data_IF_462611989658
#
_entry.id   IF_462611989658
#
_cell.length_a   1.000
_cell.length_b   1.000
_cell.length_c   1.000
_cell.angle_alpha   90.00
_cell.angle_beta   90.00
_cell.angle_gamma   90.00
#
_symmetry.space_group_name_H-M   'P 1'
#
loop_
_entity.id
_entity.type
_entity.pdbx_description
1 polymer ?
#
# COMPACT_ATOMS: atom_id res chain seq x y z
N UNK A 1 18.49 8.33 -34.75
CA UNK A 1 17.81 6.93 -33.92
C UNK A 1 18.39 7.15 -32.87
N UNK A 2 18.08 7.29 -31.89
CA UNK A 2 18.98 7.29 -30.92
C UNK A 2 18.85 5.76 -29.82
N UNK A 3 19.71 4.96 -30.22
CA UNK A 3 19.76 3.41 -29.20
C UNK A 3 19.30 3.82 -27.60
N UNK A 4 18.13 3.04 -27.73
CA UNK A 4 17.74 2.90 -26.08
C UNK A 4 19.11 2.18 -25.15
N UNK A 5 19.73 2.66 -24.59
CA UNK A 5 21.04 2.35 -23.72
C UNK A 5 20.39 0.91 -22.92
N UNK A 6 20.29 0.16 -23.27
CA UNK A 6 19.72 -1.23 -22.10
C UNK A 6 20.48 -0.96 -21.23
N UNK A 7 20.20 -0.60 -19.67
CA UNK A 7 20.74 -0.53 -18.47
C UNK A 7 20.55 -2.09 -17.67
N UNK A 8 21.58 -2.49 -17.24
CA UNK A 8 21.73 -3.68 -16.32
C UNK A 8 20.90 -3.73 -15.25
N UNK A 9 20.29 -4.46 -14.93
CA UNK A 9 19.50 -4.68 -13.46
C UNK A 9 20.59 -4.07 -12.41
N UNK A 10 21.84 -4.16 -11.80
CA UNK A 10 22.76 -3.27 -11.30
C UNK A 10 22.63 -2.08 -11.72
N UNK A 11 22.96 -1.46 -12.72
CA UNK A 11 22.70 -0.05 -13.26
C UNK A 11 21.58 0.82 -12.94
N UNK A 12 20.59 -0.10 -12.49
CA UNK A 12 19.53 0.54 -12.66
C UNK A 12 19.00 0.66 -11.29
N UNK A 13 19.56 -0.46 -10.34
CA UNK A 13 19.49 -0.69 -8.59
C UNK A 13 20.19 0.92 -8.06
N UNK A 14 21.40 1.08 -8.62
CA UNK A 14 22.49 1.93 -8.32
C UNK A 14 22.13 3.18 -8.81
N UNK A 15 21.73 3.79 -10.10
CA UNK A 15 20.67 4.86 -10.30
C UNK A 15 18.86 5.22 -9.48
N UNK A 16 18.60 4.31 -9.40
CA UNK A 16 17.64 4.28 -8.20
C UNK A 16 17.92 4.55 -6.89
N UNK A 17 19.50 4.77 -6.53
CA UNK A 17 19.56 5.11 -5.38
C UNK A 17 18.84 6.53 -4.82
N UNK A 18 18.12 7.09 -5.49
CA UNK A 18 17.33 8.36 -4.88
C UNK A 18 15.73 7.66 -5.36
N UNK A 19 15.76 6.45 -5.12
CA UNK A 19 14.48 6.32 -4.63
C UNK A 19 13.81 6.88 -3.08
N UNK A 20 13.46 8.20 -3.43
CA UNK A 20 12.68 8.35 -2.10
C UNK A 20 12.62 7.74 -0.76
N UNK A 21 13.32 8.12 0.08
CA UNK A 21 13.65 7.51 1.33
C UNK A 21 11.88 6.78 1.65
N UNK A 22 11.98 5.71 2.18
CA UNK A 22 10.20 5.31 2.57
C UNK A 22 9.79 6.29 3.61
N UNK A 23 8.79 6.73 2.77
CA UNK A 23 7.84 8.24 3.71
C UNK A 23 7.90 8.38 5.27
N UNK A 24 8.33 8.38 5.86
CA UNK A 24 8.47 9.12 7.34
C UNK A 24 7.32 8.59 8.22
N UNK A 25 6.12 8.04 7.58
CA UNK A 25 4.76 7.45 7.83
C UNK A 25 5.12 5.69 8.02
N UNK A 26 5.86 5.39 6.93
CA UNK A 26 6.26 3.96 6.75
C UNK A 26 7.12 3.46 7.64
N UNK A 27 8.12 4.52 8.02
CA UNK A 27 9.13 4.29 8.89
C UNK A 27 8.72 4.29 10.33
N UNK A 28 8.24 4.91 10.66
CA UNK A 28 7.24 5.42 12.05
C UNK A 28 6.04 4.28 12.51
N UNK A 29 5.58 3.38 10.91
CA UNK A 29 4.60 2.22 11.07
C UNK A 29 5.31 1.03 11.38
N UNK A 30 6.35 0.94 10.53
CA UNK A 30 7.32 -0.35 10.86
C UNK A 30 8.16 -0.44 12.47
N UNK A 31 8.50 0.52 13.14
CA UNK A 31 8.88 0.85 14.02
C UNK A 31 7.80 0.32 15.30
N UNK A 32 6.41 1.12 15.18
CA UNK A 32 5.52 0.63 16.23
C UNK A 32 4.77 -0.89 16.21
N UNK A 33 5.09 -1.46 14.47
CA UNK A 33 4.49 -2.88 14.47
C UNK A 33 5.75 -3.90 15.11
N UNK A 34 6.80 -3.50 14.71
CA UNK A 34 7.69 -4.31 15.61
C UNK A 34 8.29 -4.32 17.27
N UNK A 35 7.57 -2.77 17.35
CA UNK A 35 8.16 -2.73 18.62
C UNK A 35 6.95 -4.05 19.63
N UNK A 36 7.43 -4.88 20.73
CA UNK A 36 7.16 -5.59 21.67
C UNK A 36 5.75 -5.59 22.28
N UNK A 37 5.21 -3.70 22.48
CA UNK A 37 4.43 -3.72 22.76
C UNK A 37 3.26 -3.05 22.56
N UNK A 38 3.82 -2.64 20.56
CA UNK A 38 3.12 -1.80 19.50
C UNK A 38 2.10 -2.32 19.72
N UNK A 39 0.45 -1.74 19.79
CA UNK A 39 -0.55 -1.77 19.85
C UNK A 39 -1.56 -1.08 18.22
N UNK A 40 -2.92 -1.72 18.31
CA UNK A 40 -3.70 -1.21 17.69
C UNK A 40 -3.75 0.50 17.92
N UNK A 41 -3.85 0.92 18.95
CA UNK A 41 -3.68 2.56 19.38
C UNK A 41 -2.48 3.47 18.73
N UNK A 42 -1.51 2.58 18.87
CA UNK A 42 -0.30 2.78 18.33
C UNK A 42 0.17 3.42 16.93
N UNK A 43 -0.51 1.90 16.32
CA UNK A 43 -0.76 2.36 14.71
C UNK A 43 -1.43 3.39 14.40
N UNK A 44 -2.91 3.46 15.12
CA UNK A 44 -4.06 4.88 14.67
C UNK A 44 -3.06 5.79 14.86
N UNK A 45 -2.33 6.09 16.23
CA UNK A 45 -2.07 7.31 16.57
C UNK A 45 -0.91 7.34 15.14
N UNK A 46 0.07 6.95 15.18
CA UNK A 46 0.94 6.87 13.66
C UNK A 46 -0.13 7.19 12.28
N UNK A 47 -0.75 7.13 11.97
CA UNK A 47 -2.22 6.71 10.79
C UNK A 47 -2.49 8.01 10.85
N UNK A 48 -2.98 8.91 12.40
CA UNK A 48 -3.80 10.21 12.61
C UNK A 48 -2.58 11.20 11.85
N UNK A 49 -1.12 11.03 12.41
CA UNK A 49 -0.49 12.23 12.34
C UNK A 49 -0.28 12.82 10.55
N UNK A 50 -0.72 11.65 9.36
CA UNK A 50 -0.60 11.64 8.47
C UNK A 50 -1.82 11.94 7.71
N UNK A 51 -2.52 13.13 7.89
CA UNK A 51 -4.21 13.89 7.14
C UNK A 51 -3.86 13.27 5.66
N UNK A 52 -2.96 12.74 4.84
CA UNK A 52 -3.65 12.24 3.56
C UNK A 52 -3.40 10.64 3.32
N UNK A 53 -2.63 10.22 4.52
CA UNK A 53 -2.89 8.66 4.64
C UNK A 53 -3.85 8.67 5.44
N UNK A 54 -4.45 8.98 6.35
CA UNK A 54 -5.35 8.70 6.56
C UNK A 54 -6.98 9.13 5.83
N UNK A 55 -7.07 10.01 5.30
CA UNK A 55 -8.25 10.42 4.15
C UNK A 55 -8.52 9.36 3.15
N UNK A 56 -7.14 9.10 2.77
CA UNK A 56 -7.25 7.57 1.57
C UNK A 56 -7.21 6.24 2.69
N UNK A 57 -6.97 5.98 3.59
CA UNK A 57 -7.22 4.94 4.33
C UNK A 57 -8.67 4.59 4.53
N UNK A 58 -9.39 5.37 4.63
CA UNK A 58 -10.70 5.45 5.30
C UNK A 58 -11.44 5.49 3.74
N UNK A 59 -10.83 6.25 2.68
CA UNK A 59 -11.53 6.02 1.32
C UNK A 59 -11.40 4.17 1.16
N UNK A 60 -10.38 3.98 1.38
CA UNK A 60 -10.57 2.55 0.92
C UNK A 60 -11.48 1.68 1.53
N UNK A 61 -11.17 2.09 3.33
CA UNK A 61 -12.08 1.08 3.96
C UNK A 61 -13.33 1.43 3.80
N UNK A 62 -13.78 2.70 3.65
CA UNK A 62 -15.47 2.77 3.04
C UNK A 62 -16.41 2.71 0.98
N UNK A 63 -14.46 2.00 0.41
CA UNK A 63 -15.18 1.59 -0.97
C UNK A 63 -16.07 -0.03 -0.24
N UNK A 64 -16.64 0.03 -1.70
CA UNK A 64 -17.56 -1.23 -1.63
C UNK A 64 -17.15 -2.59 -1.45
N UNK A 65 -15.11 -2.63 -1.75
CA UNK A 65 -14.91 -3.40 -1.22
C UNK A 65 -15.14 -4.14 0.27
N UNK A 66 -15.06 -3.41 0.89
CA UNK A 66 -15.07 -3.95 2.52
C UNK A 66 -16.95 -3.63 2.89
N UNK A 67 -17.73 -2.80 2.07
CA UNK A 67 -19.15 -3.25 2.41
C UNK A 67 -19.77 -3.15 3.62
N UNK A 68 -19.24 -1.79 4.44
CA UNK A 68 -19.33 -2.04 5.78
C UNK A 68 -21.26 -1.62 5.67
N UNK A 69 -22.29 -2.04 6.47
CA UNK A 69 -23.49 -0.80 6.63
C UNK A 69 -23.20 0.01 7.25
N UNK A 70 -22.45 1.17 7.66
CA UNK A 70 -22.17 2.63 8.25
C UNK A 70 -20.91 2.68 7.61
N UNK A 71 -20.76 4.30 6.95
CA UNK A 71 -19.31 4.53 6.92
C UNK A 71 -18.37 4.83 8.37
N UNK A 72 -16.90 4.01 8.29
CA UNK A 72 -16.32 4.29 9.00
C UNK A 72 -15.50 6.09 8.27
N UNK A 73 -15.30 6.51 10.02
CA UNK A 73 -15.14 7.75 9.88
C UNK A 73 -14.05 8.24 10.71
N UNK A 74 -13.80 7.65 11.18
CA UNK A 74 -12.00 7.49 11.78
C UNK A 74 -10.94 6.00 12.06
N UNK A 75 -9.90 6.11 12.15
CA UNK A 75 -9.26 5.47 12.18
C UNK A 75 -9.41 4.02 13.18
N UNK A 76 -9.34 4.88 14.17
CA UNK A 76 -9.76 3.90 15.43
C UNK A 76 -11.04 3.11 15.20
N UNK A 77 -11.74 3.81 14.36
CA UNK A 77 -13.03 2.90 14.11
C UNK A 77 -12.95 1.79 12.92
N UNK A 78 -11.75 2.17 12.27
CA UNK A 78 -11.34 1.20 10.82
C UNK A 78 -10.46 -0.07 11.63
N UNK A 79 -9.32 0.65 12.61
CA UNK A 79 -8.51 -0.49 13.39
C UNK A 79 -10.03 -1.23 14.20
N UNK A 80 -10.93 -0.89 14.75
CA UNK A 80 -12.10 -1.67 15.20
C UNK A 80 -12.82 -3.21 14.10
N UNK A 81 -13.07 -2.27 13.50
CA UNK A 81 -14.08 -3.35 12.19
C UNK A 81 -13.37 -3.84 11.29
N UNK A 82 -12.34 -3.26 10.79
CA UNK A 82 -11.26 -4.16 9.52
C UNK A 82 -10.44 -4.75 10.54
N UNK A 83 -9.90 -4.98 11.81
CA UNK A 83 -8.87 -5.19 12.45
C UNK A 83 -7.15 -4.43 12.05
N UNK A 84 -6.38 -4.64 13.28
CA UNK A 84 -5.41 -3.69 13.37
C UNK A 84 -4.56 -4.51 12.42
N UNK A 85 -4.06 -6.03 11.67
CA UNK A 85 -3.11 -6.26 10.77
C UNK A 85 -3.15 -5.73 9.46
N UNK A 86 -4.73 -5.60 9.02
CA UNK A 86 -5.58 -5.00 7.85
C UNK A 86 -5.38 -3.61 7.89
N UNK A 87 -5.40 -3.06 8.55
CA UNK A 87 -5.13 -1.60 8.91
C UNK A 87 -3.99 -0.90 8.59
N UNK A 88 -2.84 -1.53 9.22
CA UNK A 88 -1.38 -1.75 9.11
C UNK A 88 -1.16 -2.02 7.62
N UNK A 89 -1.68 -3.04 7.37
CA UNK A 89 -1.13 -3.18 5.32
C UNK A 89 -1.70 -2.76 4.82
N UNK A 90 -2.98 -2.05 4.86
CA UNK A 90 -3.29 -0.94 3.94
C UNK A 90 -2.74 0.03 4.01
N UNK A 91 -2.46 0.72 5.40
CA UNK A 91 -1.60 2.45 5.58
C UNK A 91 -0.04 2.11 4.56
N UNK A 92 0.56 0.64 4.77
CA UNK A 92 1.48 0.48 4.19
C UNK A 92 1.68 0.48 2.48
N UNK A 93 0.84 -0.39 1.83
CA UNK A 93 0.36 -0.35 0.73
C UNK A 93 -0.39 1.10 0.19
N UNK A 94 -1.17 1.96 0.66
CA UNK A 94 -1.39 3.08 0.52
C UNK A 94 -0.05 4.12 0.69
N UNK A 95 1.13 3.72 1.39
CA UNK A 95 2.16 5.04 2.01
C UNK A 95 3.09 4.99 0.63
N UNK A 96 2.98 3.52 0.54
CA UNK A 96 3.74 3.47 -0.93
C UNK A 96 3.23 3.94 -2.21
N UNK A 97 2.24 4.07 -2.88
CA UNK A 97 1.79 4.72 -3.80
C UNK A 97 2.45 6.15 -3.96
N UNK A 98 2.29 7.01 -3.14
CA UNK A 98 2.95 8.70 -2.71
C UNK A 98 4.52 8.56 -3.78
N UNK A 99 5.31 7.33 -3.48
CA UNK A 99 6.73 7.09 -3.61
C UNK A 99 6.22 7.18 -5.58
N UNK A 100 5.63 7.03 -5.97
CA UNK A 100 5.47 6.79 -7.37
C UNK A 100 4.83 8.01 -7.92
N UNK A 101 4.47 9.30 -7.37
CA UNK A 101 3.74 10.71 -7.78
C UNK A 101 4.74 11.56 -8.86
N UNK A 102 5.65 11.05 -9.17
CA UNK A 102 6.98 11.83 -9.73
C UNK A 102 7.13 10.89 -11.10
N UNK A 103 6.23 9.94 -11.47
CA UNK A 103 6.95 9.10 -12.88
C UNK A 103 6.41 10.16 -14.09
N UNK A 104 7.35 10.58 -14.96
CA UNK A 104 6.74 11.51 -16.15
C UNK A 104 5.78 10.49 -17.05
N UNK A 105 4.24 11.26 -17.27
CA UNK A 105 3.28 10.73 -17.70
C UNK A 105 3.58 10.26 -19.00
N UNK A 106 3.88 9.34 -19.95
CA UNK A 106 4.08 9.08 -20.87
C UNK A 106 5.58 7.50 -21.32
N UNK A 107 5.85 7.65 -20.30
CA UNK A 107 6.95 6.52 -20.30
C UNK A 107 5.54 4.75 -19.38
N UNK A 108 4.85 5.20 -18.62
CA UNK A 108 4.60 4.15 -18.37
C UNK A 108 2.88 4.75 -18.22
N UNK A 109 2.23 3.72 -19.01
CA UNK A 109 0.58 3.89 -18.14
C UNK A 109 0.10 3.84 -16.46
N UNK A 110 -0.01 4.90 -15.76
CA UNK A 110 0.58 5.00 -14.53
C UNK A 110 -1.47 4.94 -14.09
N UNK A 111 -2.45 5.11 -14.48
CA UNK A 111 -3.91 4.70 -14.26
C UNK A 111 -3.95 3.17 -14.80
N UNK A 112 -3.33 2.89 -15.78
CA UNK A 112 -3.48 1.53 -15.95
C UNK A 112 -2.69 0.73 -15.18
N UNK A 113 -1.55 0.80 -14.91
CA UNK A 113 -0.41 -0.02 -13.65
C UNK A 113 -1.16 0.15 -12.48
N UNK A 114 -1.93 0.97 -12.01
CA UNK A 114 -2.91 0.90 -10.69
C UNK A 114 -3.86 -0.13 -10.68
N UNK A 115 -5.09 0.15 -12.19
CA UNK A 115 -5.68 -0.59 -12.64
C UNK A 115 -5.73 -2.12 -12.18
N UNK A 116 -4.62 -2.25 -12.94
CA UNK A 116 -4.08 -4.02 -12.70
C UNK A 116 -3.41 -4.48 -11.68
N UNK A 117 -2.89 -3.76 -10.83
CA UNK A 117 -2.52 -3.78 -9.68
C UNK A 117 -3.49 -3.85 -8.82
N UNK A 118 -4.71 -3.26 -8.56
CA UNK A 118 -6.11 -3.33 -8.07
C UNK A 118 -6.57 -4.82 -8.44
N UNK A 119 -6.73 -5.06 -9.63
CA UNK A 119 -7.77 -6.30 -10.12
C UNK A 119 -6.81 -7.78 -9.75
N UNK A 120 -5.12 -7.63 -9.52
CA UNK A 120 -4.53 -8.49 -9.06
C UNK A 120 -4.73 -8.20 -7.50
N UNK A 121 -4.90 -7.44 -6.85
CA UNK A 121 -4.52 -7.68 -5.51
C UNK A 121 -6.12 -8.15 -4.45
N UNK A 122 -7.62 -7.97 -5.52
CA UNK A 122 -8.78 -8.29 -5.49
C UNK A 122 -8.81 -9.55 -5.82
N UNK A 123 -8.24 -10.39 -6.76
CA UNK A 123 -8.44 -11.29 -7.10
C UNK A 123 -7.67 -12.14 -5.76
N UNK A 124 -6.36 -12.32 -5.61
CA UNK A 124 -5.54 -12.89 -4.86
C UNK A 124 -6.27 -12.83 -3.38
N UNK A 125 -6.73 -11.94 -3.37
CA UNK A 125 -7.51 -11.65 -1.66
C UNK A 125 -8.59 -12.80 -1.96
N UNK A 126 -9.27 -13.03 -3.09
CA UNK A 126 -10.59 -13.64 -2.96
C UNK A 126 -10.06 -15.63 -2.94
N UNK A 127 -9.31 -15.33 -3.99
CA UNK A 127 -8.72 -16.55 -4.12
C UNK A 127 -8.18 -17.13 -2.33
N UNK A 128 -7.42 -16.32 -2.01
CA UNK A 128 -6.76 -16.37 -0.75
C UNK A 128 -8.45 -16.79 0.58
N UNK A 129 -9.12 -15.68 0.23
CA UNK A 129 -10.50 -16.75 1.24
C UNK A 129 -11.42 -17.92 0.58
N UNK A 130 -11.29 -18.26 -0.56
CA UNK A 130 -11.85 -19.57 -0.63
C UNK A 130 -10.90 -21.01 -0.40
N UNK A 131 -9.71 -20.34 -0.14
CA UNK A 131 -8.82 -21.26 0.38
C UNK A 131 -8.40 -21.34 2.23
N UNK A 132 -9.37 -20.08 2.80
CA UNK A 132 -9.55 -20.14 4.08
C UNK A 132 -7.78 -19.98 4.45
N UNK A 133 -7.60 -18.94 4.04
CA UNK A 133 -6.36 -18.69 4.47
C UNK A 133 -6.18 -17.73 5.82
N UNK A 134 -5.68 -17.60 6.43
CA UNK A 134 -5.74 -16.93 8.43
C UNK A 134 -5.52 -15.12 7.87
N UNK A 135 -5.05 -14.67 6.96
CA UNK A 135 -4.92 -13.35 6.74
C UNK A 135 -4.99 -13.36 4.95
N UNK A 136 -6.01 -12.67 4.28
CA UNK A 136 -6.24 -12.44 2.91
C UNK A 136 -5.97 -11.25 2.76
N UNK A 137 -5.95 -10.37 4.05
CA UNK A 137 -5.06 -9.09 3.29
C UNK A 137 -3.76 -8.76 2.89
N UNK A 138 -2.96 -10.07 3.27
CA UNK A 138 -1.36 -9.94 3.29
C UNK A 138 -1.26 -10.48 1.63
N UNK A 139 -2.60 -10.90 1.57
CA UNK A 139 -2.47 -11.34 -0.30
C UNK A 139 -3.12 -10.42 -1.57
N UNK A 140 -3.93 -9.36 -1.14
CA UNK A 140 -4.34 -8.22 -1.72
C UNK A 140 -3.02 -7.16 -1.20
N UNK A 141 -2.23 -6.80 -0.79
CA UNK A 141 -1.15 -6.19 -0.35
C UNK A 141 -0.37 -6.59 -1.43
N UNK A 142 -0.08 -7.67 -1.61
CA UNK A 142 1.24 -8.50 -2.11
C UNK A 142 0.48 -8.37 -3.56
N UNK A 143 -0.70 -8.68 -4.23
CA UNK A 143 -1.14 -8.76 -5.39
C UNK A 143 -0.82 -7.19 -5.51
N UNK A 144 -1.26 -6.02 -4.79
CA UNK A 144 -1.17 -4.78 -5.31
C UNK A 144 0.29 -4.17 -5.29
N UNK A 145 1.65 -4.78 -4.64
CA UNK A 145 2.68 -4.49 -5.05
C UNK A 145 3.68 -5.29 -5.86
N UNK A 146 2.78 -6.52 -6.63
CA UNK A 146 3.72 -7.30 -7.33
C UNK A 146 4.62 -6.80 -8.58
N UNK A 147 3.88 -6.23 -8.79
CA UNK A 147 4.72 -4.95 -9.78
C UNK A 147 5.18 -4.17 -9.61
N UNK A 148 5.24 -3.46 -8.59
CA UNK A 148 5.48 -1.88 -8.75
C UNK A 148 7.36 -1.89 -9.12
N UNK A 149 8.35 -2.76 -9.48
CA UNK A 149 9.20 -2.61 -9.68
C UNK A 149 9.65 -2.41 -11.22
N UNK A 150 8.14 -2.30 -11.90
CA UNK A 150 8.02 -1.65 -13.07
C UNK A 150 8.15 -0.18 -13.15
N UNK A 151 7.84 0.23 -12.55
CA UNK A 151 8.04 1.94 -11.47
C UNK A 151 9.13 2.65 -11.51
N UNK A 152 9.80 1.66 -11.86
CA UNK A 152 11.59 2.32 -11.18
C UNK A 152 12.30 2.10 -12.34
#
# INVERSE_FOLDING_TARGET
MIAAKQLRPKELIEQSSDLASPPLVYRRLMEVINHPRGGAGDIANVIKQDTALTARLLKLVNSAFFSFPRPVETVSQAVSVVGTSQVRDLALATSVTDLFKGVPSGVIDVEGFWKHSLACGVSARVIAGLRNESNVERFFVAGILHDVGRLV
#
